data_IF_663736269259
#
_entry.id   IF_663736269259
#
_cell.length_a   1.000
_cell.length_b   1.000
_cell.length_c   1.000
_cell.angle_alpha   90.00
_cell.angle_beta   90.00
_cell.angle_gamma   90.00
#
_symmetry.space_group_name_H-M   'P 1'
#
loop_
_entity.id
_entity.type
_entity.pdbx_description
1 polymer ?
#
# COMPACT_ATOMS: atom_id res chain seq x y z
N UNK A 1 24.97 10.92 10.65
CA UNK A 1 24.66 9.54 10.83
C UNK A 1 24.32 9.56 12.49
N UNK A 2 22.99 9.02 12.28
CA UNK A 2 22.33 8.68 13.95
C UNK A 2 23.01 7.59 14.41
N UNK A 3 23.52 8.46 15.77
CA UNK A 3 24.23 6.83 16.88
C UNK A 3 23.21 6.71 17.62
N UNK A 4 23.21 5.45 18.31
CA UNK A 4 22.46 4.95 19.32
C UNK A 4 23.42 3.80 20.07
N UNK A 5 24.35 4.40 21.12
CA UNK A 5 25.02 3.23 22.31
C UNK A 5 24.83 2.34 22.40
N UNK A 6 22.99 2.12 22.34
CA UNK A 6 23.08 0.28 22.45
C UNK A 6 23.04 -0.35 21.35
N UNK A 7 23.41 0.05 20.04
CA UNK A 7 23.99 -0.98 19.47
C UNK A 7 25.17 -1.34 19.52
N UNK A 8 25.94 -1.06 20.02
CA UNK A 8 27.19 -2.10 20.31
C UNK A 8 27.00 -2.95 21.09
N UNK A 9 25.75 -3.76 22.02
CA UNK A 9 25.60 -4.60 22.68
C UNK A 9 25.71 -5.35 21.52
N UNK A 10 24.83 -5.60 20.42
CA UNK A 10 24.12 -6.41 19.71
C UNK A 10 25.39 -6.32 18.06
N UNK A 11 25.66 -5.33 17.86
CA UNK A 11 26.97 -4.95 16.67
C UNK A 11 28.03 -3.78 16.66
N UNK A 12 28.90 -4.05 15.90
CA UNK A 12 29.63 -3.78 15.92
C UNK A 12 30.29 -2.21 16.60
N UNK A 13 29.22 -1.88 15.98
CA UNK A 13 29.02 -0.03 15.98
C UNK A 13 27.12 -0.01 17.01
N UNK A 14 27.97 1.77 16.88
CA UNK A 14 27.06 2.68 17.77
C UNK A 14 26.05 3.50 16.10
N UNK A 15 26.69 2.99 15.30
CA UNK A 15 25.69 3.92 14.08
C UNK A 15 24.92 2.68 13.33
N UNK A 16 23.85 3.26 13.02
CA UNK A 16 22.51 2.57 13.07
C UNK A 16 22.74 2.06 11.19
N UNK A 17 22.99 2.92 10.15
CA UNK A 17 23.33 2.68 8.51
C UNK A 17 24.68 1.39 9.20
N UNK A 18 25.25 1.36 9.96
CA UNK A 18 26.67 0.65 10.04
C UNK A 18 25.89 -0.75 10.13
N UNK A 19 25.29 -0.74 11.25
CA UNK A 19 24.89 -2.14 12.27
C UNK A 19 23.68 -2.55 10.87
N UNK A 20 22.95 -1.54 9.88
CA UNK A 20 21.75 -2.23 9.19
C UNK A 20 22.56 -2.90 8.45
N UNK A 21 23.33 -2.40 7.71
CA UNK A 21 23.64 -3.21 6.65
C UNK A 21 25.07 -4.20 7.04
N UNK A 22 25.90 -4.21 7.53
CA UNK A 22 26.89 -5.00 8.46
C UNK A 22 26.36 -6.18 8.92
N UNK A 23 25.85 -5.87 10.03
CA UNK A 23 25.23 -7.05 11.31
C UNK A 23 23.90 -7.40 10.63
N UNK A 24 22.58 -6.83 10.42
CA UNK A 24 21.66 -7.35 9.92
C UNK A 24 21.53 -7.86 8.73
N UNK A 25 21.77 -6.83 7.67
CA UNK A 25 21.13 -6.97 6.09
C UNK A 25 22.42 -8.08 5.51
N UNK A 26 23.87 -8.19 5.98
CA UNK A 26 24.59 -8.91 5.10
C UNK A 26 24.78 -9.91 5.47
N UNK A 27 24.45 -10.02 6.77
CA UNK A 27 24.09 -11.26 7.56
C UNK A 27 22.81 -12.28 7.10
N UNK A 28 21.80 -11.58 6.86
CA UNK A 28 20.47 -12.24 6.32
C UNK A 28 20.96 -12.85 4.95
N UNK A 29 21.78 -12.01 3.72
CA UNK A 29 21.23 -12.15 2.48
C UNK A 29 22.78 -12.19 2.10
N UNK A 30 23.70 -12.10 2.97
CA UNK A 30 25.28 -12.09 2.37
C UNK A 30 25.53 -11.14 1.00
N UNK A 31 24.04 -10.11 0.99
CA UNK A 31 24.32 -9.07 -0.10
C UNK A 31 23.42 -9.03 -1.14
N UNK A 32 23.45 -8.27 -1.89
CA UNK A 32 21.94 -7.76 -3.16
C UNK A 32 22.27 -8.77 -4.41
N UNK A 33 21.60 -9.44 -5.00
CA UNK A 33 21.54 -10.36 -5.71
C UNK A 33 22.00 -9.04 -6.91
N UNK A 34 22.74 -9.72 -7.74
CA UNK A 34 23.48 -9.31 -9.21
C UNK A 34 22.81 -8.93 -10.09
N UNK A 35 21.70 -10.17 -10.21
CA UNK A 35 21.22 -10.20 -11.43
C UNK A 35 20.02 -8.64 -11.20
N UNK A 36 19.59 -8.64 -10.12
CA UNK A 36 18.81 -7.40 -10.03
C UNK A 36 19.31 -6.24 -10.13
N UNK A 37 20.50 -6.32 -9.53
CA UNK A 37 21.17 -5.32 -9.06
C UNK A 37 21.05 -4.24 -11.05
N UNK A 38 22.10 -5.33 -12.12
CA UNK A 38 21.80 -5.06 -13.45
C UNK A 38 20.76 -4.95 -14.19
N UNK A 39 19.85 -5.62 -14.09
CA UNK A 39 18.25 -5.08 -14.12
C UNK A 39 17.96 -3.56 -13.76
N UNK A 40 18.16 -3.08 -12.62
CA UNK A 40 18.10 -2.06 -12.54
C UNK A 40 18.65 -1.19 -13.34
N UNK A 41 20.01 -1.30 -12.85
CA UNK A 41 20.64 -0.43 -13.81
C UNK A 41 20.38 -0.28 -15.11
N UNK A 42 19.77 -1.69 -16.07
CA UNK A 42 19.51 -1.11 -17.17
C UNK A 42 18.49 -0.53 -17.11
N UNK A 43 17.14 -0.39 -16.58
CA UNK A 43 15.97 0.11 -16.27
C UNK A 43 16.67 1.90 -16.17
N UNK A 44 17.53 2.19 -15.39
CA UNK A 44 18.11 3.53 -14.97
C UNK A 44 18.50 4.33 -16.32
N UNK A 45 19.41 2.77 -16.38
CA UNK A 45 20.03 3.74 -17.90
C UNK A 45 18.95 4.12 -19.38
N UNK A 46 17.71 3.07 -18.99
CA UNK A 46 17.20 3.38 -20.14
C UNK A 46 15.85 4.68 -20.05
N UNK A 47 16.03 4.71 -18.73
CA UNK A 47 15.54 5.83 -18.24
C UNK A 47 15.42 7.33 -18.61
N UNK A 48 17.01 7.19 -18.53
CA UNK A 48 18.02 8.40 -18.54
C UNK A 48 18.44 8.70 -19.51
N UNK A 49 18.14 7.44 -20.53
CA UNK A 49 18.43 7.83 -22.26
C UNK A 49 17.06 8.04 -23.20
N UNK A 50 15.91 8.18 -22.59
CA UNK A 50 14.64 8.67 -22.98
C UNK A 50 14.08 6.93 -23.84
N UNK A 51 14.72 5.97 -23.20
CA UNK A 51 13.90 5.03 -24.36
C UNK A 51 13.42 4.20 -23.32
N UNK A 52 12.95 4.89 -21.78
CA UNK A 52 12.15 4.22 -20.78
C UNK A 52 11.07 4.84 -20.38
N UNK A 53 9.27 5.23 -20.21
CA UNK A 53 8.74 6.08 -19.19
C UNK A 53 8.81 5.34 -18.23
N UNK A 54 8.95 5.29 -17.33
CA UNK A 54 8.64 4.74 -15.82
C UNK A 54 7.44 5.39 -15.13
N UNK A 55 6.97 6.96 -15.49
CA UNK A 55 6.08 7.40 -14.91
C UNK A 55 5.03 7.24 -16.02
N UNK A 56 5.18 6.95 -17.11
CA UNK A 56 3.86 6.93 -17.90
C UNK A 56 3.69 5.35 -17.92
N UNK A 57 3.91 4.18 -17.09
CA UNK A 57 3.74 2.93 -16.83
C UNK A 57 3.27 2.71 -15.82
N UNK A 58 3.24 3.59 -14.61
CA UNK A 58 2.70 3.56 -13.64
C UNK A 58 1.44 4.31 -13.25
N UNK A 59 1.43 5.54 -14.23
CA UNK A 59 -0.22 6.36 -14.30
C UNK A 59 -1.37 5.69 -14.49
N UNK A 60 -1.17 4.63 -15.10
CA UNK A 60 -2.47 3.48 -15.28
C UNK A 60 -2.84 3.21 -13.80
N UNK A 61 -2.36 3.08 -12.62
CA UNK A 61 -2.18 2.91 -11.25
C UNK A 61 -2.95 3.53 -10.23
N UNK A 62 -2.26 5.03 -10.80
CA UNK A 62 -2.52 6.37 -10.05
C UNK A 62 -4.12 6.53 -10.67
N UNK A 63 -5.07 6.43 -11.79
CA UNK A 63 -5.87 6.09 -12.81
C UNK A 63 -7.03 4.80 -11.95
N UNK A 64 -6.33 3.91 -11.69
CA UNK A 64 -7.15 2.99 -11.13
C UNK A 64 -7.71 3.56 -9.56
N UNK A 65 -6.52 3.61 -8.65
CA UNK A 65 -7.00 4.57 -7.70
C UNK A 65 -8.03 5.50 -7.18
N UNK A 66 -7.86 6.57 -8.62
CA UNK A 66 -8.81 7.20 -8.12
C UNK A 66 -10.40 7.35 -8.35
N UNK A 67 -9.96 6.08 -9.41
CA UNK A 67 -11.86 5.33 -10.06
C UNK A 67 -12.25 5.09 -8.97
N UNK A 68 -10.80 3.77 -8.13
CA UNK A 68 -11.73 2.87 -7.13
C UNK A 68 -11.85 3.84 -5.80
N UNK A 69 -10.79 4.85 -5.11
CA UNK A 69 -11.79 5.75 -4.08
C UNK A 69 -12.85 6.62 -4.13
N UNK A 70 -12.90 6.30 -5.24
CA UNK A 70 -14.19 7.24 -6.47
C UNK A 70 -15.56 6.56 -5.79
N UNK A 71 -15.32 5.56 -6.33
CA UNK A 71 -16.55 4.31 -5.79
C UNK A 71 -16.48 3.62 -4.54
N UNK A 72 -15.44 3.71 -3.51
CA UNK A 72 -15.95 3.69 -2.30
C UNK A 72 -16.50 4.82 -1.74
N UNK A 73 -15.86 6.07 -2.00
CA UNK A 73 -16.42 7.15 -0.97
C UNK A 73 -17.89 7.65 -1.86
N UNK A 74 -18.67 7.36 -2.63
CA UNK A 74 -19.62 7.35 -3.51
C UNK A 74 -21.00 6.39 -2.82
N UNK A 75 -20.05 5.03 -1.97
CA UNK A 75 -21.03 4.12 -1.29
C UNK A 75 -20.59 4.28 0.04
N UNK A 76 -20.31 5.35 1.09
CA UNK A 76 -20.42 5.70 2.23
C UNK A 76 -18.86 5.36 2.99
N UNK A 77 -17.83 4.68 2.03
CA UNK A 77 -16.44 4.39 2.63
C UNK A 77 -15.98 5.90 3.27
N UNK A 78 -14.59 5.88 3.98
CA UNK A 78 -13.96 6.93 4.02
C UNK A 78 -12.49 6.11 3.81
N UNK A 79 -11.89 7.22 3.68
CA UNK A 79 -10.52 7.24 3.14
C UNK A 79 -9.79 7.53 4.58
N UNK A 80 -8.75 6.66 5.24
CA UNK A 80 -8.33 6.60 6.25
C UNK A 80 -7.22 6.95 6.11
N UNK A 81 -5.81 7.17 5.53
CA UNK A 81 -5.02 7.58 5.56
C UNK A 81 -4.96 8.57 3.76
N UNK A 82 -5.40 9.53 3.75
CA UNK A 82 -5.24 10.30 3.02
C UNK A 82 -4.98 11.36 2.67
N UNK A 83 -3.91 11.89 3.94
CA UNK A 83 -3.01 13.21 3.57
C UNK A 83 -1.83 12.50 4.44
N UNK A 84 -0.41 13.57 4.04
CA UNK A 84 0.58 13.79 5.01
C UNK A 84 0.63 14.96 4.96
N UNK A 85 0.57 15.26 6.31
CA UNK A 85 0.24 17.20 6.66
C UNK A 85 -0.65 17.51 5.85
N UNK A 86 -0.55 18.16 5.16
CA UNK A 86 -0.93 19.08 4.88
C UNK A 86 -1.32 18.51 2.72
N UNK A 87 -0.19 18.04 2.25
CA UNK A 87 -1.09 17.21 1.01
C UNK A 87 -1.73 15.89 0.97
N UNK A 88 -1.93 15.94 -0.29
CA UNK A 88 -2.98 14.70 -0.53
C UNK A 88 -1.74 13.77 -0.80
N UNK A 89 -1.88 12.08 -0.24
CA UNK A 89 -1.15 11.22 -0.55
C UNK A 89 -0.65 10.83 -2.01
N UNK A 90 0.07 10.60 -2.05
CA UNK A 90 0.49 10.12 -3.56
C UNK A 90 -0.31 8.29 -3.55
N UNK A 91 -0.98 8.53 -4.64
CA UNK A 91 -1.41 6.93 -4.31
C UNK A 91 -0.41 5.93 -5.61
N UNK A 92 -0.25 4.70 -4.63
CA UNK A 92 1.05 3.26 -5.37
C UNK A 92 -0.43 2.23 -5.36
N UNK A 93 -0.13 1.28 -5.43
CA UNK A 93 -0.34 0.16 -5.48
C UNK A 93 -1.98 -0.15 -4.59
N UNK A 94 -1.83 0.69 -3.54
CA UNK A 94 -2.77 0.33 -2.45
C UNK A 94 -3.17 1.58 -2.11
N UNK A 95 -4.82 1.94 -1.36
CA UNK A 95 -5.51 2.92 -0.50
C UNK A 95 -5.98 2.12 0.32
N UNK A 96 -6.13 3.20 1.73
CA UNK A 96 -6.73 2.44 2.49
C UNK A 96 -7.82 3.41 3.16
N UNK A 97 -8.78 2.57 3.35
CA UNK A 97 -10.82 2.57 4.06
C UNK A 97 -10.77 1.89 5.35
N UNK A 98 -12.16 3.12 5.44
CA UNK A 98 -12.73 1.83 6.55
C UNK A 98 -14.60 2.13 6.08
N UNK A 99 -15.10 1.74 6.65
CA UNK A 99 -16.92 1.97 6.57
C UNK A 99 -17.34 2.20 8.01
N UNK A 100 -18.46 3.42 8.40
CA UNK A 100 -18.65 3.48 9.90
C UNK A 100 -19.40 2.56 10.56
N UNK A 101 -19.18 2.26 11.65
CA UNK A 101 -19.71 1.28 12.90
C UNK A 101 -18.67 -0.04 12.52
N UNK A 102 -17.83 -0.52 11.76
CA UNK A 102 -17.22 -1.73 11.59
C UNK A 102 -15.85 -1.44 12.09
N UNK A 103 -14.72 -2.12 12.68
CA UNK A 103 -13.62 -2.05 12.96
C UNK A 103 -13.05 -2.92 11.65
N UNK A 104 -11.37 -2.90 11.16
CA UNK A 104 -11.47 -3.53 9.86
C UNK A 104 -11.51 -5.15 9.91
N UNK A 105 -11.56 -5.91 11.16
CA UNK A 105 -12.23 -7.32 11.14
C UNK A 105 -13.40 -7.78 10.60
N UNK A 106 -14.07 -6.95 11.41
CA UNK A 106 -15.91 -7.00 10.77
C UNK A 106 -15.77 -6.78 9.50
N UNK A 107 -15.66 -5.68 9.23
CA UNK A 107 -15.79 -5.08 7.39
C UNK A 107 -14.84 -5.69 6.75
N UNK A 108 -14.25 -6.49 7.00
CA UNK A 108 -13.58 -7.62 6.29
C UNK A 108 -14.25 -8.78 6.07
N UNK A 109 -14.84 -9.49 7.22
CA UNK A 109 -15.94 -10.57 6.88
C UNK A 109 -16.83 -10.05 6.07
N UNK A 110 -17.67 -9.15 6.73
CA UNK A 110 -18.93 -8.73 5.97
C UNK A 110 -18.46 -8.28 4.72
N UNK A 111 -17.84 -7.35 4.16
CA UNK A 111 -17.34 -7.45 2.59
C UNK A 111 -16.76 -8.68 1.82
N UNK A 112 -16.68 -10.26 2.12
CA UNK A 112 -16.36 -11.13 1.73
C UNK A 112 -17.98 -11.15 1.48
N UNK A 113 -18.73 -11.56 2.07
CA UNK A 113 -19.83 -11.90 1.29
C UNK A 113 -20.28 -11.20 0.31
N UNK A 114 -19.83 -9.70 0.06
CA UNK A 114 -20.04 -8.98 -1.32
C UNK A 114 -18.82 -9.48 -2.53
N UNK A 115 -17.93 -10.70 -1.83
CA UNK A 115 -17.29 -10.81 -2.80
C UNK A 115 -16.20 -9.61 -2.84
N UNK A 116 -15.72 -8.82 -1.68
CA UNK A 116 -14.81 -8.14 -1.92
C UNK A 116 -13.83 -8.31 -1.20
N UNK A 117 -12.35 -8.67 -1.29
CA UNK A 117 -11.36 -8.94 -0.29
C UNK A 117 -10.42 -7.74 0.25
N UNK A 118 -9.62 -7.11 1.10
CA UNK A 118 -8.97 -6.37 1.60
C UNK A 118 -8.53 -7.15 2.67
N UNK A 119 -7.42 -6.18 3.20
CA UNK A 119 -6.34 -6.37 3.97
C UNK A 119 -6.35 -5.70 5.09
N UNK A 120 -7.09 -6.24 6.60
CA UNK A 120 -7.39 -5.46 8.04
C UNK A 120 -6.05 -4.84 8.34
N UNK A 121 -5.95 -3.47 8.26
CA UNK A 121 -4.51 -2.63 9.06
C UNK A 121 -4.16 -3.07 9.97
N UNK A 122 -4.86 -3.74 10.70
CA UNK A 122 -4.28 -3.96 11.99
C UNK A 122 -2.51 -4.79 11.89
N UNK A 123 -2.82 -6.01 11.14
CA UNK A 123 -2.41 -6.76 10.32
C UNK A 123 -1.07 -6.05 9.59
N UNK A 124 -1.01 -4.80 9.31
CA UNK A 124 0.06 -4.04 8.48
C UNK A 124 0.42 -3.20 9.64
N UNK A 125 0.37 -3.25 11.24
CA UNK A 125 1.32 -2.68 12.08
C UNK A 125 0.61 -1.35 12.50
N UNK A 126 -0.54 -1.12 11.88
CA UNK A 126 -1.45 0.33 11.76
C UNK A 126 -2.03 0.51 13.36
N UNK A 127 -2.36 1.00 14.38
CA UNK A 127 -3.26 1.67 15.38
C UNK A 127 -4.71 1.85 14.95
N UNK A 128 -4.62 2.15 13.29
CA UNK A 128 -6.20 2.43 12.57
C UNK A 128 -7.08 1.24 12.57
N UNK A 129 -7.79 0.41 13.65
CA UNK A 129 -7.80 -0.40 13.67
C UNK A 129 -10.08 -0.33 13.20
N UNK A 130 -10.13 0.23 12.54
CA UNK A 130 -11.08 0.81 11.64
C UNK A 130 -10.88 0.11 10.18
N UNK A 131 -9.39 0.37 9.74
CA UNK A 131 -9.12 0.54 8.40
C UNK A 131 -8.90 -0.86 8.03
N UNK A 132 -8.93 -0.61 6.35
CA UNK A 132 -8.87 -1.92 5.58
C UNK A 132 -7.75 -1.13 4.61
N UNK A 133 -7.12 -2.11 3.77
CA UNK A 133 -5.93 -1.51 2.56
C UNK A 133 -6.62 -2.49 1.13
N UNK A 134 -6.80 -1.50 0.48
CA UNK A 134 -7.56 -2.09 -0.75
C UNK A 134 -6.04 -2.30 -1.72
N UNK A 135 -5.90 -2.87 -2.85
CA UNK A 135 -5.16 -2.98 -3.69
C UNK A 135 -5.20 -2.72 -5.05
N UNK A 136 -4.97 -1.56 -6.05
CA UNK A 136 -5.46 -1.20 -7.17
C UNK A 136 -4.35 -2.16 -8.31
N UNK A 137 -3.57 -2.58 -7.99
CA UNK A 137 -2.94 -2.97 -9.04
C UNK A 137 -3.46 -4.76 -9.35
N UNK A 138 -4.64 -5.51 -8.87
CA UNK A 138 -4.82 -6.74 -9.03
C UNK A 138 -6.65 -6.47 -9.48
N UNK A 139 -7.20 -5.08 -9.47
CA UNK A 139 -8.66 -4.54 -10.27
C UNK A 139 -8.38 -4.38 -11.32
N UNK A 140 -9.21 -4.90 -12.78
CA UNK A 140 -9.01 -4.40 -13.86
C UNK A 140 -9.76 -3.61 -14.00
N UNK A 141 -9.83 -2.56 -15.49
CA UNK A 141 -10.74 -1.48 -15.62
C UNK A 141 -12.22 -2.44 -16.05
N UNK A 142 -12.17 -3.50 -16.02
CA UNK A 142 -13.44 -3.72 -16.82
C UNK A 142 -14.32 -4.71 -15.75
N UNK A 143 -13.57 -4.88 -14.26
CA UNK A 143 -13.70 -4.86 -13.09
C UNK A 143 -14.81 -3.79 -11.96
N UNK A 144 -14.78 -3.21 -12.51
CA UNK A 144 -15.14 -1.64 -12.11
C UNK A 144 -16.83 -1.64 -11.67
N UNK A 145 -17.44 -2.44 -12.89
CA UNK A 145 -18.60 -2.41 -13.11
C UNK A 145 -19.03 -3.29 -11.70
N UNK A 146 -18.38 -4.11 -11.58
CA UNK A 146 -19.05 -5.33 -10.73
C UNK A 146 -19.18 -4.67 -9.35
N UNK A 147 -17.42 -4.35 -9.45
CA UNK A 147 -16.89 -3.45 -7.83
C UNK A 147 -18.15 -2.51 -7.35
N UNK A 148 -18.09 -1.37 -8.31
CA UNK A 148 -19.42 -0.34 -7.82
C UNK A 148 -20.69 -1.24 -7.39
N UNK A 149 -20.61 -2.46 -8.19
CA UNK A 149 -22.40 -2.78 -7.84
C UNK A 149 -22.49 -3.74 -6.57
N UNK A 150 -21.53 -4.53 -6.43
CA UNK A 150 -21.00 -4.88 -4.76
C UNK A 150 -20.62 -3.91 -3.42
N UNK A 151 -20.43 -2.91 -4.33
CA UNK A 151 -20.12 -1.33 -2.84
C UNK A 151 -21.38 -1.25 -2.57
N UNK A 152 -22.60 -1.17 -3.58
CA UNK A 152 -23.53 -0.61 -3.32
C UNK A 152 -24.71 -1.32 -3.01
N UNK A 153 -24.40 -2.67 -3.10
CA UNK A 153 -25.26 -3.87 -2.37
C UNK A 153 -24.27 -4.26 -0.76
N UNK A 154 -23.40 -3.73 -0.72
CA UNK A 154 -22.98 -3.66 0.79
C UNK A 154 -23.99 -2.52 1.26
N UNK A 155 -23.55 -1.50 1.14
CA UNK A 155 -23.44 -0.27 1.43
C UNK A 155 -25.61 0.10 1.56
N UNK A 156 -26.52 -0.89 0.76
CA UNK A 156 -28.21 -0.58 1.03
C UNK A 156 -28.06 -1.62 2.05
N UNK A 157 -27.35 -2.65 2.53
CA UNK A 157 -27.62 -3.35 3.61
C UNK A 157 -26.69 -3.27 4.70
N UNK A 158 -25.99 -2.45 4.63
CA UNK A 158 -25.55 -1.45 5.71
C UNK A 158 -25.30 -0.26 5.90
N UNK A 159 -27.20 0.45 5.96
CA UNK A 159 -27.08 1.62 6.06
C UNK A 159 -25.85 2.61 7.20
N UNK A 160 -25.93 3.74 7.20
CA UNK A 160 -24.94 4.55 7.91
C UNK A 160 -26.28 5.26 8.82
N UNK A 161 -26.30 4.62 9.87
CA UNK A 161 -26.84 5.47 11.04
C UNK A 161 -26.92 7.25 11.53
#
# INVERSE_FOLDING_TARGET
YRKFPDLKRFFNSDELGYAMVFGALYSLSSGVCHSSQYALKAMLKAANDGDFDFIEMVKEYGERAKIMKKLFIENGFKIVYDKDEEKQLADGFYFTFSYPGFSGIELLEELLYYGISAISLDITGSKRLEGMRACVSQIQRSQFVDLEFRLKKFAENNPIS
#
